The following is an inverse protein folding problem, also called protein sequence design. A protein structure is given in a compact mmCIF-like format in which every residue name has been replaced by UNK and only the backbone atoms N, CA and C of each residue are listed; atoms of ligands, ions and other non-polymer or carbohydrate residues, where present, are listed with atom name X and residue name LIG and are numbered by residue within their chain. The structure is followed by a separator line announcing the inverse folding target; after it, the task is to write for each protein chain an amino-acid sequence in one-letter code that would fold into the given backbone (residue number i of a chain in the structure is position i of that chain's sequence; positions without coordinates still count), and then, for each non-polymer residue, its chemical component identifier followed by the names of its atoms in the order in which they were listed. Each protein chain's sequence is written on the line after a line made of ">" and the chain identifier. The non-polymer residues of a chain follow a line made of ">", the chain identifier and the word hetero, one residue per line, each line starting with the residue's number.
data_IF_774262252883
#
_entry.id   IF_774262252883
#
_cell.length_a   1.000
_cell.length_b   1.000
_cell.length_c   1.000
_cell.angle_alpha   90.00
_cell.angle_beta   90.00
_cell.angle_gamma   90.00
#
_symmetry.space_group_name_H-M   'P 1'
#
loop_
_entity.id
_entity.type
_entity.pdbx_description
1 polymer ?
#
# COMPACT_ATOMS: atom_id res chain seq x y z
N UNK A 1 -8.94 -10.27 -7.01
CA UNK A 1 -7.47 -9.69 -6.14
C UNK A 1 -7.37 -8.52 -5.13
N UNK A 2 -6.30 -8.80 -4.66
CA UNK A 2 -6.90 -8.09 -3.36
C UNK A 2 -5.85 -6.79 -3.94
N UNK A 3 -6.63 -5.48 -3.31
CA UNK A 3 -5.50 -4.18 -3.39
C UNK A 3 -5.69 -3.17 -2.37
N UNK A 4 -4.75 -2.31 -2.19
CA UNK A 4 -4.76 -1.23 -0.98
C UNK A 4 -4.97 -0.27 -1.89
N UNK A 5 -6.25 0.66 -1.25
CA UNK A 5 -6.02 1.92 -2.27
C UNK A 5 -5.81 3.17 -0.86
N UNK A 6 -4.86 4.31 -1.46
CA UNK A 6 -4.51 5.40 -0.71
C UNK A 6 -4.70 6.43 -0.97
N UNK A 7 -5.15 7.02 0.29
CA UNK A 7 -5.59 8.59 -0.09
C UNK A 7 -5.50 9.97 0.38
N UNK A 8 -4.90 10.81 -0.64
CA UNK A 8 -4.27 11.89 -0.25
C UNK A 8 -5.43 13.31 -0.43
N UNK A 9 -5.21 14.22 0.95
CA UNK A 9 -6.10 15.17 0.36
C UNK A 9 -6.17 16.10 -0.90
N UNK A 10 -4.90 16.24 -1.75
CA UNK A 10 -4.86 17.04 -2.64
C UNK A 10 -4.65 16.37 -3.80
N UNK A 11 -5.04 14.79 -3.89
CA UNK A 11 -4.53 14.36 -5.76
C UNK A 11 -5.82 12.92 -5.24
N UNK A 12 -6.07 12.26 -6.05
CA UNK A 12 -6.80 10.82 -6.38
C UNK A 12 -6.38 10.17 -6.16
N UNK A 13 -7.40 8.73 -5.81
CA UNK A 13 -7.10 7.89 -4.65
C UNK A 13 -5.98 6.80 -5.62
N UNK A 14 -4.75 6.05 -4.94
CA UNK A 14 -4.36 5.35 -5.53
C UNK A 14 -4.50 4.33 -5.54
N UNK A 15 -4.06 2.99 -6.00
CA UNK A 15 -4.42 1.70 -6.27
C UNK A 15 -2.79 1.23 -6.29
N UNK A 16 -2.78 -0.04 -5.15
CA UNK A 16 -1.56 -0.64 -5.04
C UNK A 16 -1.99 -2.54 -5.48
N UNK A 17 -1.76 -2.96 -5.46
CA UNK A 17 -1.63 -4.29 -5.90
C UNK A 17 -0.60 -5.35 -5.75
N UNK A 18 -0.74 -6.47 -5.23
CA UNK A 18 0.89 -7.31 -5.22
C UNK A 18 2.06 -6.81 -4.93
N UNK A 19 2.81 -6.69 -5.62
CA UNK A 19 4.52 -6.04 -5.23
C UNK A 19 4.55 -4.76 -5.56
N UNK A 20 3.83 -4.12 -6.19
CA UNK A 20 3.63 -2.48 -5.74
C UNK A 20 4.10 -1.93 -4.57
N UNK A 21 5.03 -1.25 -5.20
CA UNK A 21 5.85 -0.24 -4.01
C UNK A 21 4.57 0.36 -2.87
N UNK A 22 4.49 0.93 -2.02
CA UNK A 22 3.97 1.51 -1.26
C UNK A 22 5.31 2.14 -0.29
N UNK A 23 5.38 3.05 -0.88
CA UNK A 23 6.40 4.39 0.51
C UNK A 23 5.95 5.84 0.01
N UNK A 24 6.44 6.63 0.86
CA UNK A 24 5.25 7.79 1.06
C UNK A 24 6.22 8.84 1.90
N UNK A 25 6.61 9.77 0.99
CA UNK A 25 7.23 11.37 1.76
C UNK A 25 6.75 11.58 3.35
N UNK A 26 5.93 11.16 3.62
CA UNK A 26 5.18 11.52 5.34
C UNK A 26 5.67 10.83 6.02
N UNK A 27 6.31 9.76 5.46
CA UNK A 27 6.42 8.03 6.65
C UNK A 27 8.10 7.85 5.64
N UNK A 28 8.92 8.19 5.89
CA UNK A 28 9.93 8.30 5.06
C UNK A 28 11.00 6.55 5.32
N UNK A 29 10.31 5.60 6.62
CA UNK A 29 10.80 4.90 6.79
C UNK A 29 9.75 3.38 6.36
N UNK A 30 8.52 4.10 5.76
CA UNK A 30 7.78 3.36 4.60
C UNK A 30 7.90 2.59 3.73
N UNK A 31 8.10 1.63 3.98
CA UNK A 31 8.59 0.82 2.27
C UNK A 31 8.20 -0.62 2.52
N UNK A 32 6.71 -1.07 2.04
CA UNK A 32 5.70 -2.00 1.87
C UNK A 32 4.89 -2.35 0.53
N UNK A 33 4.77 -3.75 0.67
CA UNK A 33 4.04 -4.13 -0.39
C UNK A 33 2.66 -4.56 0.19
N UNK A 34 1.46 -4.95 -0.62
CA UNK A 34 0.26 -4.86 -0.59
C UNK A 34 0.23 -6.73 -0.25
N UNK A 35 1.10 -7.47 -1.06
CA UNK A 35 1.30 -8.89 -0.82
C UNK A 35 2.28 -9.61 0.90
N UNK A 36 2.88 -8.31 1.22
CA UNK A 36 3.52 -8.40 2.82
C UNK A 36 2.53 -8.25 3.43
N UNK A 37 1.32 -6.69 3.73
CA UNK A 37 0.51 -6.33 4.21
C UNK A 37 -0.87 -7.73 4.20
N UNK A 38 -0.87 -8.55 3.58
CA UNK A 38 -1.58 -9.45 3.51
C UNK A 38 -1.31 -10.80 4.38
N UNK A 39 -0.18 -10.70 3.57
CA UNK A 39 0.43 -11.89 4.78
C UNK A 39 0.08 -11.88 6.21
N UNK A 40 0.62 -10.56 6.87
CA UNK A 40 1.09 -10.69 7.96
C UNK A 40 -0.09 -10.18 8.85
N UNK A 41 -1.31 -9.67 7.72
CA UNK A 41 -2.75 -9.27 8.49
C UNK A 41 -3.07 -11.17 8.48
N UNK A 42 -2.62 -12.04 8.17
CA UNK A 42 -3.82 -13.61 8.35
C UNK A 42 -4.41 -12.93 6.88
N UNK A 43 -4.68 -12.17 6.29
CA UNK A 43 -5.39 -11.96 4.73
C UNK A 43 -4.94 -13.03 3.86
N UNK A 44 -3.96 -14.05 4.03
CA UNK A 44 -3.93 -15.14 2.22
C UNK A 44 -4.62 -15.35 1.45
#
# INVERSE_FOLDING_TARGET
>A
AKQITIFYPDAPPAIKKGDDEISDILLPDLTLTPRQIFAEARLS
#
